data_IF_161045609391
#
_entry.id   IF_161045609391
#
_cell.length_a   1.000
_cell.length_b   1.000
_cell.length_c   1.000
_cell.angle_alpha   90.00
_cell.angle_beta   90.00
_cell.angle_gamma   90.00
#
_symmetry.space_group_name_H-M   'P 1'
#
loop_
_entity.id
_entity.type
_entity.pdbx_description
1 polymer ?
#
# COMPACT_ATOMS: atom_id res chain seq x y z
N UNK A 1 -5.82 0.71 22.17
CA UNK A 1 -5.55 1.67 20.84
C UNK A 1 -6.48 0.76 19.86
N UNK A 2 -7.18 1.72 19.68
CA UNK A 2 -8.85 1.61 19.32
C UNK A 2 -8.66 1.28 18.06
N UNK A 3 -8.95 0.16 17.34
CA UNK A 3 -8.52 -0.46 15.85
C UNK A 3 -9.76 0.27 14.56
N UNK A 4 -10.68 0.58 15.86
CA UNK A 4 -11.97 0.98 14.78
C UNK A 4 -11.86 2.90 14.44
N UNK A 5 -11.11 3.60 15.28
CA UNK A 5 -10.56 4.72 15.07
C UNK A 5 -9.53 4.87 13.96
N UNK A 6 -8.83 3.64 13.39
CA UNK A 6 -7.58 3.57 12.65
C UNK A 6 -8.04 3.49 11.44
N UNK A 7 -9.17 2.89 11.36
CA UNK A 7 -9.35 2.04 10.11
C UNK A 7 -10.42 3.73 9.56
N UNK A 8 -10.94 4.41 9.84
CA UNK A 8 -11.91 5.79 9.80
C UNK A 8 -10.93 6.56 8.76
N UNK A 9 -9.85 6.49 9.66
CA UNK A 9 -9.00 7.64 8.64
C UNK A 9 -8.51 7.93 7.33
N UNK A 10 -8.69 6.08 6.99
CA UNK A 10 -8.46 6.29 5.72
C UNK A 10 -9.21 6.28 4.73
N UNK A 11 -10.34 6.43 4.73
CA UNK A 11 -11.85 6.68 3.98
C UNK A 11 -12.19 8.51 4.48
N UNK A 12 -10.94 9.23 5.43
CA UNK A 12 -11.64 10.74 5.28
C UNK A 12 -11.17 11.07 3.74
N UNK A 13 -11.32 12.64 3.95
CA UNK A 13 -11.00 13.51 2.68
C UNK A 13 -9.74 13.92 2.74
N UNK A 14 -8.81 14.06 1.50
CA UNK A 14 -7.46 14.50 1.83
C UNK A 14 -6.82 15.29 2.87
N UNK A 15 -6.07 15.14 3.58
CA UNK A 15 -5.26 16.16 4.94
C UNK A 15 -4.12 15.62 4.53
N UNK A 16 -2.96 16.53 5.45
CA UNK A 16 -1.69 15.81 5.94
C UNK A 16 -1.50 14.63 6.77
N UNK A 17 -3.24 14.37 7.89
CA UNK A 17 -2.77 13.13 8.83
C UNK A 17 -3.69 12.03 7.75
N UNK A 18 -4.35 12.22 6.54
CA UNK A 18 -4.81 10.93 5.83
C UNK A 18 -3.54 10.57 5.09
N UNK A 19 -2.56 11.68 4.19
CA UNK A 19 -1.57 11.05 4.17
C UNK A 19 -0.43 10.72 4.22
N UNK A 20 -0.41 10.86 5.83
CA UNK A 20 0.77 10.18 6.48
C UNK A 20 0.13 9.52 6.79
N UNK A 21 -1.04 8.76 7.50
CA UNK A 21 -1.24 7.25 7.29
C UNK A 21 -1.37 6.47 6.55
N UNK A 22 -1.36 6.99 4.90
CA UNK A 22 -1.29 5.93 4.13
C UNK A 22 0.16 5.76 3.69
N UNK A 23 0.98 6.70 3.53
CA UNK A 23 2.45 6.33 3.55
C UNK A 23 3.32 5.72 4.39
N UNK A 24 2.85 5.85 5.89
CA UNK A 24 3.09 4.89 6.32
C UNK A 24 2.95 3.28 6.61
N UNK A 25 2.22 3.08 5.65
CA UNK A 25 1.85 1.54 5.14
C UNK A 25 2.78 0.77 4.33
N UNK A 26 3.93 1.52 3.31
CA UNK A 26 4.41 1.38 2.28
C UNK A 26 5.54 2.00 2.36
N UNK A 27 6.27 3.27 2.96
CA UNK A 27 7.16 4.09 2.63
C UNK A 27 8.47 3.34 3.15
N UNK A 28 8.79 1.97 3.97
CA UNK A 28 9.73 1.43 3.98
C UNK A 28 10.17 0.34 3.05
N UNK A 29 9.75 0.12 1.63
CA UNK A 29 9.07 -0.55 0.78
C UNK A 29 10.58 -0.57 0.00
N UNK A 30 11.92 -0.70 -0.25
CA UNK A 30 13.09 -1.05 -0.77
C UNK A 30 13.78 -1.92 1.03
N UNK A 31 13.35 -3.13 0.78
CA UNK A 31 14.07 -4.21 1.79
C UNK A 31 15.00 -4.90 1.37
N UNK A 32 16.08 -5.16 1.95
CA UNK A 32 16.81 -6.40 1.78
C UNK A 32 16.12 -7.97 1.67
N UNK A 33 16.00 -8.93 0.98
CA UNK A 33 15.96 -10.15 1.02
C UNK A 33 17.14 -10.98 1.65
N UNK A 34 16.60 -11.83 2.80
CA UNK A 34 17.73 -12.73 3.45
C UNK A 34 18.10 -13.75 2.07
N UNK A 35 19.60 -13.78 1.31
CA UNK A 35 20.27 -14.49 0.97
C UNK A 35 20.62 -13.71 -0.45
N UNK A 36 20.88 -12.15 -0.04
CA UNK A 36 22.25 -11.21 -0.90
C UNK A 36 22.50 -10.18 0.39
N UNK A 37 23.46 -11.23 0.94
CA UNK A 37 24.60 -10.04 1.50
C UNK A 37 25.10 -8.61 0.78
N UNK A 38 24.93 -7.92 1.11
CA UNK A 38 25.14 -6.58 0.41
C UNK A 38 24.79 -5.91 -1.12
N UNK A 39 23.59 -5.42 -0.15
CA UNK A 39 22.97 -4.32 -1.86
C UNK A 39 23.66 -3.05 -1.05
N UNK A 40 24.30 -2.39 -2.08
CA UNK A 40 24.97 -1.20 -1.90
C UNK A 40 23.70 -0.17 -1.79
N UNK A 41 24.72 0.85 -1.02
CA UNK A 41 23.84 2.44 -0.96
C UNK A 41 22.77 2.78 -1.83
N UNK A 42 21.75 3.66 -1.92
CA UNK A 42 20.43 3.68 -3.32
C UNK A 42 21.25 4.29 -4.48
N UNK A 43 22.10 5.29 -4.16
CA UNK A 43 22.91 5.42 -5.37
C UNK A 43 24.04 4.55 -6.14
N UNK A 44 24.96 4.04 -5.45
CA UNK A 44 25.26 2.87 -6.01
C UNK A 44 24.16 1.44 -6.31
N UNK A 45 23.05 0.90 -6.22
CA UNK A 45 22.10 0.16 -6.65
C UNK A 45 21.48 0.77 -7.48
N UNK A 46 21.26 2.07 -7.97
CA UNK A 46 20.73 2.92 -8.93
C UNK A 46 22.38 2.91 -10.19
N UNK A 47 22.97 2.96 -9.78
CA UNK A 47 24.31 2.74 -10.71
C UNK A 47 24.44 1.22 -10.86
N UNK A 48 24.45 0.63 -10.14
CA UNK A 48 24.10 -1.21 -9.61
C UNK A 48 23.17 -1.38 -11.08
N UNK A 49 22.39 -1.25 -10.85
CA UNK A 49 21.00 -1.85 -11.58
C UNK A 49 21.46 -1.06 -13.37
N UNK A 50 21.51 -0.04 -13.13
CA UNK A 50 22.56 0.72 -14.80
C UNK A 50 23.06 -0.14 -15.26
N UNK A 51 24.78 -0.31 -14.47
CA UNK A 51 25.43 -1.18 -14.92
C UNK A 51 26.39 -2.50 -15.26
N UNK A 52 25.10 -3.61 -14.39
CA UNK A 52 24.85 -4.93 -13.99
C UNK A 52 24.16 -5.38 -14.20
N UNK A 53 22.77 -4.97 -14.30
CA UNK A 53 21.40 -5.71 -14.67
C UNK A 53 20.76 -6.86 -13.43
N UNK A 54 21.54 -5.70 -12.21
CA UNK A 54 20.69 -6.58 -10.98
C UNK A 54 19.14 -5.61 -10.78
N UNK A 55 18.12 -6.36 -10.00
CA UNK A 55 16.67 -6.49 -9.80
C UNK A 55 16.68 -6.11 -8.50
N UNK A 56 15.87 -4.39 -8.55
CA UNK A 56 15.81 -4.45 -7.05
C UNK A 56 14.35 -5.14 -6.61
N UNK A 57 14.21 -5.67 -5.73
CA UNK A 57 12.98 -6.15 -5.50
C UNK A 57 12.25 -5.88 -3.61
N UNK A 58 11.00 -6.03 -3.97
CA UNK A 58 10.15 -5.05 -2.90
C UNK A 58 9.16 -6.42 -2.02
N UNK A 59 8.84 -6.55 -0.90
CA UNK A 59 7.51 -7.17 -0.90
C UNK A 59 6.14 -6.41 -1.18
N UNK A 60 5.91 -7.51 -2.36
CA UNK A 60 4.11 -7.06 -2.83
C UNK A 60 3.14 -6.25 -2.36
N UNK A 61 3.11 -6.36 -1.05
CA UNK A 61 2.13 -5.56 -0.19
C UNK A 61 2.21 -4.27 -0.36
N UNK A 62 3.36 -4.12 -0.07
CA UNK A 62 3.91 -2.40 -0.06
C UNK A 62 4.24 -1.62 -1.47
N UNK A 63 4.17 -2.50 -2.60
CA UNK A 63 3.72 -1.60 -3.90
C UNK A 63 2.04 -2.07 -4.22
N UNK A 64 1.42 -2.79 -3.70
CA UNK A 64 -0.05 -3.02 -3.77
C UNK A 64 -0.33 -1.78 -3.10
N UNK A 65 0.10 -1.61 -1.34
CA UNK A 65 -0.11 -0.42 -0.90
C UNK A 65 0.01 0.85 -1.47
N UNK A 66 1.34 1.40 -1.83
CA UNK A 66 1.58 2.43 -2.83
C UNK A 66 0.59 2.15 -4.32
N UNK A 67 0.04 1.37 -5.01
CA UNK A 67 -0.65 1.50 -6.00
C UNK A 67 -2.08 2.08 -5.83
N UNK A 68 -3.05 1.35 -4.18
CA UNK A 68 -3.62 1.75 -3.59
C UNK A 68 -3.90 3.37 -3.71
N UNK A 69 -2.84 3.69 -3.05
CA UNK A 69 -3.11 4.97 -2.60
C UNK A 69 -2.97 5.88 -3.55
N UNK A 70 -1.96 5.75 -4.74
CA UNK A 70 -2.34 6.34 -5.85
C UNK A 70 -3.42 6.74 -6.74
N UNK A 71 -4.28 5.47 -6.79
CA UNK A 71 -5.73 5.28 -7.00
C UNK A 71 -6.55 6.40 -6.09
N UNK A 72 -6.58 6.26 -4.84
CA UNK A 72 -6.86 7.60 -4.13
C UNK A 72 -6.81 8.74 -4.11
N UNK A 73 -5.22 8.74 -4.60
CA UNK A 73 -5.19 10.38 -5.06
C UNK A 73 -5.64 10.78 -6.52
N UNK A 74 -5.82 9.68 -6.94
CA UNK A 74 -6.46 10.24 -8.37
C UNK A 74 -8.04 10.52 -8.61
N UNK A 75 -8.38 9.89 -7.14
CA UNK A 75 -10.20 10.36 -7.23
C UNK A 75 -10.46 12.40 -6.39
N UNK A 76 -8.89 12.98 -6.57
CA UNK A 76 -8.90 14.50 -6.22
C UNK A 76 -8.27 15.18 -6.85
N UNK A 77 -8.41 15.22 -8.19
CA UNK A 77 -7.39 16.13 -9.54
C UNK A 77 -7.36 17.68 -8.55
N UNK A 78 -8.29 18.21 -7.80
CA UNK A 78 -8.01 19.82 -7.26
C UNK A 78 -7.28 19.68 -5.76
N UNK A 79 -6.71 18.43 -5.51
CA UNK A 79 -6.31 18.67 -3.94
C UNK A 79 -4.60 18.48 -4.61
N UNK A 80 -4.61 17.32 -5.12
CA UNK A 80 -3.57 16.32 -5.56
C UNK A 80 -2.85 17.52 -6.75
N UNK A 81 -2.14 18.21 -6.56
CA UNK A 81 -1.57 18.73 -8.04
C UNK A 81 -0.38 18.28 -8.96
N UNK A 82 -0.02 17.01 -8.62
CA UNK A 82 0.35 16.18 -9.56
C UNK A 82 -0.64 15.43 -10.41
N UNK A 83 -0.40 15.67 -12.23
CA UNK A 83 -0.59 15.33 -12.71
C UNK A 83 -0.16 13.19 -12.78
N UNK A 84 -1.55 12.56 -12.05
CA UNK A 84 -1.16 10.75 -12.23
C UNK A 84 -1.15 10.31 -13.70
N UNK A 85 -0.73 9.78 -14.29
CA UNK A 85 -0.50 9.15 -15.32
C UNK A 85 -1.62 8.25 -15.48
N UNK A 86 -2.08 8.60 -16.31
CA UNK A 86 -3.86 7.42 -16.55
C UNK A 86 -3.26 5.93 -16.83
N UNK A 87 -2.12 5.73 -17.75
CA UNK A 87 -1.15 4.76 -17.98
C UNK A 87 -0.95 3.81 -16.38
N UNK A 88 -0.17 4.74 -15.92
CA UNK A 88 0.20 4.07 -14.28
C UNK A 88 -0.83 3.68 -13.53
N UNK A 89 -1.94 4.30 -13.28
CA UNK A 89 -3.00 4.22 -12.48
C UNK A 89 -4.04 2.85 -12.63
N UNK A 90 -3.80 2.55 -14.46
CA UNK A 90 -4.20 1.31 -14.71
C UNK A 90 -3.65 -0.19 -14.33
N UNK A 91 -2.07 0.23 -14.19
CA UNK A 91 -1.14 -0.58 -14.08
C UNK A 91 -1.69 -0.94 -12.40
N UNK A 92 -1.55 -0.13 -11.72
CA UNK A 92 -1.91 0.12 -10.09
C UNK A 92 -3.21 -0.74 -10.18
N UNK A 93 -4.35 -0.57 -10.79
CA UNK A 93 -5.62 -1.29 -10.20
C UNK A 93 -5.17 -2.76 -11.12
N UNK A 94 -4.39 -3.23 -12.15
CA UNK A 94 -4.45 -4.66 -12.46
C UNK A 94 -3.22 -5.00 -11.65
N UNK A 95 -2.47 -4.46 -10.83
CA UNK A 95 -1.29 -5.02 -10.00
C UNK A 95 -2.50 -5.39 -8.60
N UNK A 96 -3.14 -4.60 -8.24
CA UNK A 96 -4.30 -4.59 -6.47
C UNK A 96 -5.19 -5.95 -7.05
N UNK A 97 -5.88 -6.09 -8.37
CA UNK A 97 -6.69 -6.79 -8.90
C UNK A 97 -5.84 -8.49 -8.82
N UNK A 98 -4.50 -8.54 -9.12
CA UNK A 98 -3.58 -9.71 -9.21
C UNK A 98 -3.27 -10.08 -8.02
N UNK A 99 -3.13 -9.16 -7.22
CA UNK A 99 -3.10 -9.72 -5.37
C UNK A 99 -4.46 -10.34 -4.80
N UNK A 100 -5.65 -9.57 -4.97
CA UNK A 100 -6.71 -10.12 -4.38
C UNK A 100 -7.27 -11.36 -4.91
N UNK A 101 -6.80 -11.31 -6.25
CA UNK A 101 -6.67 -12.91 -6.95
C UNK A 101 -6.21 -14.37 -6.60
N UNK A 102 -5.27 -13.30 -5.76
CA UNK A 102 -4.01 -14.52 -5.10
C UNK A 102 -4.08 -14.75 -3.75
N UNK A 103 -4.57 -13.60 -3.06
CA UNK A 103 -5.24 -14.02 -1.29
C UNK A 103 -6.08 -14.33 -1.28
N UNK A 104 -7.07 -14.37 -1.93
CA UNK A 104 -8.28 -15.38 -1.67
C UNK A 104 -8.80 -15.22 -0.50
N UNK A 105 -9.55 -14.21 -0.29
CA UNK A 105 -10.50 -13.46 0.79
C UNK A 105 -11.52 -14.74 0.98
N UNK A 106 -11.55 -15.53 1.26
CA UNK A 106 -13.42 -16.27 1.92
C UNK A 106 -14.09 -15.96 2.72
N UNK A 107 -14.02 -15.21 3.26
CA UNK A 107 -14.49 -14.49 4.72
C UNK A 107 -16.08 -13.97 3.99
N UNK A 108 -17.02 -14.01 4.70
CA UNK A 108 -18.35 -13.94 4.09
C UNK A 108 -19.10 -12.28 4.38
N UNK A 109 -18.96 -11.35 3.28
CA UNK A 109 -20.08 -10.40 3.28
C UNK A 109 -21.19 -10.22 4.10
N UNK A 110 -21.78 -9.95 5.01
CA UNK A 110 -23.41 -9.78 5.00
C UNK A 110 -23.75 -8.66 4.94
N UNK A 111 -25.20 -8.74 4.81
CA UNK A 111 -26.22 -7.09 4.17
C UNK A 111 -27.42 -7.18 5.11
N UNK A 112 -27.10 -6.38 5.12
CA UNK A 112 -28.52 -5.90 6.05
C UNK A 112 -29.67 -4.51 5.37
N UNK A 113 -30.51 -4.52 5.76
CA UNK A 113 -31.46 -3.48 5.02
C UNK A 113 -31.29 -2.12 5.94
N UNK A 114 -30.67 -1.09 5.13
CA UNK A 114 -30.75 0.21 6.12
C UNK A 114 -32.46 1.27 5.59
N UNK A 115 -33.17 0.94 6.34
CA UNK A 115 -34.30 2.08 6.42
C UNK A 115 -34.07 3.38 6.14
N UNK A 116 -33.17 4.00 6.30
CA UNK A 116 -32.46 5.22 6.27
C UNK A 116 -31.93 6.02 4.74
N UNK A 117 -31.65 4.92 4.23
CA UNK A 117 -31.36 4.58 2.61
C UNK A 117 -31.87 3.82 1.81
N UNK A 118 -33.53 3.27 2.71
CA UNK A 118 -34.12 2.54 1.76
C UNK A 118 -33.36 1.26 0.55
N UNK A 119 -32.23 0.76 1.30
CA UNK A 119 -31.38 0.10 0.11
C UNK A 119 -30.48 -0.90 1.04
N UNK A 120 -30.64 -1.94 0.61
CA UNK A 120 -29.40 -3.11 1.04
C UNK A 120 -28.08 -2.93 1.28
N UNK A 121 -27.61 -2.62 2.40
CA UNK A 121 -25.97 -2.23 2.62
C UNK A 121 -25.12 -3.27 3.11
N UNK A 122 -23.78 -2.98 2.89
CA UNK A 122 -23.27 -3.81 3.51
C UNK A 122 -22.92 -3.72 5.42
N UNK A 123 -23.24 -4.94 6.03
CA UNK A 123 -23.17 -5.27 7.10
C UNK A 123 -21.77 -4.64 7.58
N UNK A 124 -21.85 -3.94 9.22
CA UNK A 124 -20.40 -3.67 9.66
C UNK A 124 -20.15 -5.18 10.21
N UNK A 125 -18.49 -4.90 10.58
CA UNK A 125 -17.79 -5.92 11.43
C UNK A 125 -17.36 -7.59 10.02
N UNK A 126 -17.82 -7.23 9.06
CA UNK A 126 -17.10 -8.99 8.51
C UNK A 126 -15.71 -9.45 8.60
N UNK A 127 -15.81 -10.38 9.36
CA UNK A 127 -14.52 -11.05 9.99
C UNK A 127 -13.46 -11.53 9.12
N UNK A 128 -12.48 -10.74 8.68
CA UNK A 128 -11.23 -11.51 7.96
C UNK A 128 -9.92 -11.69 9.08
N UNK A 129 -9.51 -13.01 8.22
CA UNK A 129 -8.53 -13.40 8.92
C UNK A 129 -7.22 -13.44 8.16
N UNK A 130 -6.28 -12.50 9.00
CA UNK A 130 -5.66 -11.75 8.31
C UNK A 130 -4.04 -12.57 8.73
N UNK A 131 -2.89 -12.41 7.71
CA UNK A 131 -1.36 -11.97 7.65
C UNK A 131 -1.05 -11.32 9.11
N UNK A 132 -0.32 -11.61 9.69
CA UNK A 132 0.22 -10.35 10.28
C UNK A 132 1.19 -9.42 9.90
N UNK A 133 0.56 -8.63 9.75
CA UNK A 133 0.71 -7.05 8.46
C UNK A 133 1.71 -6.81 9.57
N UNK A 134 1.75 -6.38 10.70
CA UNK A 134 2.34 -5.37 11.74
C UNK A 134 3.63 -5.97 11.59
N UNK A 135 3.74 -7.32 11.85
CA UNK A 135 5.14 -7.90 11.68
C UNK A 135 6.11 -8.15 10.57
N UNK A 136 5.28 -8.17 9.48
CA UNK A 136 5.78 -8.03 8.42
C UNK A 136 6.05 -6.62 8.05
N UNK A 137 5.78 -5.41 8.72
CA UNK A 137 6.09 -3.97 8.74
C UNK A 137 7.32 -3.64 9.38
N UNK A 138 7.38 -4.45 10.65
CA UNK A 138 8.55 -4.43 11.01
C UNK A 138 9.64 -5.27 10.44
N UNK A 139 9.70 -6.10 10.67
CA UNK A 139 10.58 -7.06 9.48
C UNK A 139 10.80 -6.35 8.26
N UNK A 140 10.06 -5.02 7.90
CA UNK A 140 10.68 -5.06 6.64
C UNK A 140 11.24 -3.12 6.93
N UNK A 141 10.89 -3.37 8.35
CA UNK A 141 11.13 -1.83 8.55
C UNK A 141 12.83 -2.11 9.32
N UNK A 142 12.98 -3.27 10.06
CA UNK A 142 14.48 -3.45 10.52
C UNK A 142 15.62 -3.58 8.78
N UNK A 143 14.85 -4.06 8.05
CA UNK A 143 15.49 -4.77 6.73
C UNK A 143 15.34 -3.65 5.47
N UNK A 144 14.98 -2.45 5.74
CA UNK A 144 14.92 -1.53 4.47
C UNK A 144 16.26 -0.90 4.42
N UNK A 145 16.62 -0.77 3.31
CA UNK A 145 17.33 0.69 2.85
C UNK A 145 17.05 2.20 3.24
N UNK A 146 17.91 2.58 4.24
CA UNK A 146 17.72 4.10 4.73
C UNK A 146 17.55 5.07 3.11
N UNK A 147 16.11 5.77 3.43
CA UNK A 147 15.86 7.07 2.61
C UNK A 147 16.59 8.25 2.63
N UNK A 148 17.31 8.52 3.68
CA UNK A 148 17.94 9.69 4.01
C UNK A 148 18.92 10.59 2.72
N UNK A 149 19.40 9.69 1.43
CA UNK A 149 20.21 10.11 0.56
C UNK A 149 18.86 10.62 -0.57
N UNK A 150 17.73 10.77 -0.82
CA UNK A 150 16.84 11.38 -1.66
C UNK A 150 16.46 13.11 -1.39
N UNK A 151 17.47 13.93 -1.64
CA UNK A 151 17.22 14.96 -2.40
C UNK A 151 18.46 15.45 -3.50
#
# INVERSE_FOLDING_TARGET
FNRELIDIVYEQDPSPTVDTAWRELYEFSGSTLPGQEKIPSFNETLEFVRKKGSRIRMLDVFHQLHCLDMVRQALYPHHYSHSIDPGHVTHCINSVRQSIMCMVDVSVVSWEWSQELDALIESEGNMHVCRDFDGIKEWALENHFDRQFIE
#
